data_IF_017145336354
#
_entry.id   IF_017145336354
#
_cell.length_a   1.000
_cell.length_b   1.000
_cell.length_c   1.000
_cell.angle_alpha   90.00
_cell.angle_beta   90.00
_cell.angle_gamma   90.00
#
_symmetry.space_group_name_H-M   'P 1'
#
loop_
_entity.id
_entity.type
_entity.pdbx_description
1 polymer ?
#
# COMPACT_ATOMS: atom_id res chain seq x y z
N UNK A 1 3.12 10.10 12.19
CA UNK A 1 4.03 8.90 12.03
C UNK A 1 4.58 8.34 14.06
N UNK A 2 5.52 9.51 14.12
CA UNK A 2 6.10 8.96 15.53
C UNK A 2 5.63 10.33 16.57
N UNK A 3 5.69 10.13 17.86
CA UNK A 3 5.74 10.80 18.84
C UNK A 3 6.46 11.79 19.47
N UNK A 4 6.73 12.65 18.11
CA UNK A 4 7.24 13.97 17.78
C UNK A 4 6.66 15.17 17.93
N UNK A 5 6.36 16.44 18.51
CA UNK A 5 5.55 17.39 18.07
C UNK A 5 6.68 18.49 17.66
N UNK A 6 6.41 19.23 16.32
CA UNK A 6 7.71 20.67 15.96
C UNK A 6 6.68 21.58 16.29
N UNK A 7 7.42 22.80 16.85
CA UNK A 7 6.51 23.88 16.81
C UNK A 7 7.47 25.14 16.95
N UNK A 8 7.34 25.79 15.80
CA UNK A 8 8.11 27.28 15.60
C UNK A 8 8.35 27.91 16.25
N UNK A 9 10.00 28.31 16.86
CA UNK A 9 10.22 28.69 17.84
C UNK A 9 11.51 29.60 17.64
N UNK A 10 11.82 30.77 18.62
CA UNK A 10 13.22 31.27 18.16
C UNK A 10 14.37 30.47 19.06
N UNK A 11 13.64 29.21 20.20
CA UNK A 11 14.88 28.13 20.96
C UNK A 11 13.61 27.72 21.61
N UNK A 12 13.76 26.68 22.18
CA UNK A 12 13.67 26.11 23.56
C UNK A 12 12.68 24.51 23.05
N UNK A 13 12.38 24.10 23.34
CA UNK A 13 11.64 22.30 22.95
C UNK A 13 12.80 21.78 24.02
N UNK A 14 12.86 19.67 23.48
CA UNK A 14 13.17 19.21 24.28
C UNK A 14 14.86 19.17 23.14
N UNK A 15 14.52 18.97 21.96
CA UNK A 15 15.50 19.72 20.75
C UNK A 15 15.06 20.69 20.08
N UNK A 16 16.16 21.68 19.64
CA UNK A 16 15.76 23.18 19.08
C UNK A 16 16.45 22.75 17.03
N UNK A 17 15.68 22.89 15.99
CA UNK A 17 15.49 22.78 14.60
C UNK A 17 16.01 24.22 14.20
N UNK A 18 16.98 24.18 13.06
CA UNK A 18 17.46 25.38 12.35
C UNK A 18 17.53 25.24 10.98
N UNK A 19 17.06 25.98 9.89
CA UNK A 19 16.98 26.05 8.50
C UNK A 19 17.86 26.87 7.66
N UNK A 20 19.01 26.62 7.22
CA UNK A 20 19.93 27.44 6.47
C UNK A 20 20.03 27.17 5.13
N UNK A 21 20.52 28.10 4.18
CA UNK A 21 20.91 27.95 2.75
C UNK A 21 22.51 28.16 2.74
N UNK A 22 23.25 27.29 1.58
CA UNK A 22 24.67 27.77 1.73
C UNK A 22 24.96 28.01 0.04
N UNK A 23 25.76 28.30 -0.57
CA UNK A 23 26.32 28.61 -1.49
C UNK A 23 27.54 28.14 -2.07
N UNK A 24 28.64 27.66 -1.54
CA UNK A 24 29.88 27.59 -1.23
C UNK A 24 30.28 26.18 -2.04
N UNK A 25 29.19 25.46 -2.32
CA UNK A 25 29.17 23.89 -2.05
C UNK A 25 30.62 22.94 -1.95
N UNK A 26 30.89 23.55 -0.61
CA UNK A 26 32.04 23.23 0.39
C UNK A 26 31.82 21.57 1.08
N UNK A 27 30.48 21.23 1.05
CA UNK A 27 30.25 20.12 1.40
C UNK A 27 29.99 19.12 0.70
N UNK A 28 30.54 19.06 -0.24
CA UNK A 28 30.50 18.37 -1.48
C UNK A 28 28.80 17.66 -1.93
N UNK A 29 28.01 18.05 -1.20
CA UNK A 29 26.89 17.20 -1.10
C UNK A 29 25.75 18.34 -1.27
N UNK A 30 23.99 18.15 -1.89
CA UNK A 30 23.10 19.02 -2.46
C UNK A 30 22.67 19.30 -0.66
N UNK A 31 22.71 18.94 0.56
CA UNK A 31 22.46 19.35 1.59
C UNK A 31 22.78 18.68 2.71
N UNK A 32 23.51 19.09 4.06
CA UNK A 32 23.46 18.27 5.33
C UNK A 32 22.80 18.70 6.56
N UNK A 33 22.72 17.31 7.54
CA UNK A 33 22.31 18.16 9.19
C UNK A 33 23.41 17.06 9.87
N UNK A 34 23.14 17.38 10.90
CA UNK A 34 23.72 16.95 12.37
C UNK A 34 22.99 15.66 13.09
N UNK A 35 23.38 14.53 12.83
CA UNK A 35 22.93 13.70 14.53
C UNK A 35 22.79 14.06 15.50
N UNK A 36 21.56 14.23 16.36
CA UNK A 36 21.54 14.84 17.59
C UNK A 36 22.63 13.73 18.49
N UNK A 37 23.05 14.58 19.04
CA UNK A 37 24.85 14.19 19.64
C UNK A 37 25.15 14.83 20.84
N UNK A 38 24.18 15.16 21.06
CA UNK A 38 24.67 16.63 22.61
C UNK A 38 25.81 17.56 22.70
N UNK A 39 26.12 18.19 20.96
CA UNK A 39 26.71 18.82 20.49
C UNK A 39 26.05 20.28 20.28
N UNK A 40 27.04 21.16 20.08
CA UNK A 40 26.47 22.89 19.82
C UNK A 40 25.72 23.01 18.10
N UNK A 41 25.96 21.37 16.89
CA UNK A 41 25.47 21.55 15.65
C UNK A 41 24.40 20.65 16.07
N UNK A 42 23.57 19.94 16.52
CA UNK A 42 22.31 19.53 16.89
C UNK A 42 21.55 20.15 16.30
N UNK A 43 20.31 19.62 15.66
CA UNK A 43 19.23 20.29 14.85
C UNK A 43 19.50 20.92 13.83
N UNK A 44 21.02 21.07 13.58
CA UNK A 44 20.99 21.93 12.16
C UNK A 44 20.97 21.29 11.16
N UNK A 45 20.21 22.02 10.22
CA UNK A 45 20.11 21.25 8.47
C UNK A 45 20.56 22.65 7.47
N UNK A 46 20.89 22.24 6.60
CA UNK A 46 22.01 23.06 5.60
C UNK A 46 21.83 22.62 3.94
N UNK A 47 21.09 23.79 2.90
CA UNK A 47 20.76 23.12 1.90
C UNK A 47 21.64 24.22 0.85
N UNK A 48 22.03 23.42 -0.13
CA UNK A 48 23.01 24.45 -1.06
C UNK A 48 22.20 24.81 -2.35
N UNK A 49 22.10 26.05 -2.14
CA UNK A 49 21.67 26.95 -3.69
C UNK A 49 23.02 28.03 -4.07
N UNK A 50 23.31 27.34 -4.94
CA UNK A 50 23.65 27.96 -6.31
C UNK A 50 23.71 28.43 -7.67
N UNK A 51 24.50 28.59 -8.25
CA UNK A 51 24.08 29.01 -9.77
C UNK A 51 24.36 27.57 -10.66
N UNK A 52 25.02 26.47 -9.82
CA UNK A 52 25.49 25.34 -10.58
C UNK A 52 24.21 24.14 -9.90
N UNK A 53 23.50 24.67 -8.82
CA UNK A 53 22.88 23.65 -8.22
C UNK A 53 21.64 24.73 -7.60
N UNK A 54 20.16 24.23 -8.15
CA UNK A 54 19.00 25.29 -8.08
C UNK A 54 17.60 24.04 -7.23
N UNK A 55 18.02 22.88 -7.29
CA UNK A 55 16.97 21.52 -6.55
C UNK A 55 16.63 22.11 -5.54
N UNK A 56 17.06 22.52 -4.66
CA UNK A 56 16.59 23.18 -3.35
C UNK A 56 16.00 24.74 -3.36
N UNK A 57 15.66 25.45 -4.30
CA UNK A 57 14.78 26.81 -4.38
C UNK A 57 13.37 26.78 -4.53
N UNK A 58 13.24 25.42 -4.88
CA UNK A 58 11.47 25.07 -5.55
C UNK A 58 11.39 23.70 -4.87
N UNK A 59 11.34 23.26 -3.63
CA UNK A 59 10.46 22.22 -3.48
C UNK A 59 9.08 22.37 -3.59
N UNK A 60 8.95 20.77 -3.89
CA UNK A 60 7.21 20.64 -4.06
C UNK A 60 6.84 19.21 -4.11
N UNK A 61 5.89 18.70 -3.69
CA UNK A 61 5.54 17.21 -3.50
C UNK A 61 5.85 16.64 -5.19
N UNK A 62 6.87 15.69 -4.69
CA UNK A 62 7.23 14.56 -5.86
C UNK A 62 8.18 15.04 -6.29
N UNK A 63 9.65 15.96 -5.97
CA UNK A 63 10.49 16.69 -6.25
C UNK A 63 11.69 16.06 -5.38
N UNK A 64 13.18 16.14 -5.96
CA UNK A 64 13.80 16.07 -5.28
C UNK A 64 14.27 16.86 -4.19
N UNK A 65 13.82 18.23 -4.43
CA UNK A 65 14.20 19.15 -3.50
C UNK A 65 13.48 19.12 -1.88
N UNK A 66 12.16 18.60 -2.20
CA UNK A 66 10.85 18.39 -0.77
C UNK A 66 11.39 16.98 -0.37
N UNK A 67 12.25 16.29 -1.23
CA UNK A 67 13.00 14.90 -0.09
C UNK A 67 13.92 15.31 0.25
N UNK A 68 14.07 16.40 -0.02
CA UNK A 68 16.31 16.06 0.34
C UNK A 68 15.42 17.03 2.09
N UNK A 69 14.84 17.89 2.14
CA UNK A 69 13.83 18.56 2.94
C UNK A 69 13.54 17.11 4.02
N UNK A 70 13.12 16.10 3.92
CA UNK A 70 12.54 15.20 4.71
C UNK A 70 14.01 14.58 4.86
N UNK A 71 15.01 14.47 3.81
CA UNK A 71 15.99 13.59 4.31
C UNK A 71 16.97 14.18 5.61
N UNK A 72 17.23 15.73 5.17
CA UNK A 72 17.79 16.22 6.42
C UNK A 72 17.17 16.35 7.47
N UNK A 73 16.02 16.16 7.34
CA UNK A 73 15.08 16.64 9.13
C UNK A 73 15.17 15.02 9.37
N UNK A 74 15.05 13.62 8.85
CA UNK A 74 15.48 12.58 9.79
C UNK A 74 16.64 12.28 9.77
N UNK A 75 17.88 12.68 9.65
CA UNK A 75 19.18 13.12 10.32
C UNK A 75 19.12 13.65 11.97
N UNK A 76 18.37 15.08 11.35
CA UNK A 76 18.16 15.92 12.86
C UNK A 76 17.40 15.11 13.70
N UNK A 77 16.58 13.84 13.75
CA UNK A 77 15.94 13.01 14.18
C UNK A 77 16.33 11.62 15.01
N UNK A 78 17.92 11.98 14.04
CA UNK A 78 18.98 10.63 14.48
C UNK A 78 19.24 9.54 13.75
N UNK A 79 18.10 9.34 12.51
CA UNK A 79 18.34 8.50 11.74
C UNK A 79 19.25 8.67 10.77
N UNK A 80 20.45 7.99 10.47
CA UNK A 80 21.40 7.80 9.23
C UNK A 80 21.28 7.41 8.07
N UNK A 81 21.92 7.58 7.03
CA UNK A 81 21.83 6.66 5.90
C UNK A 81 22.01 4.95 6.19
N UNK A 82 21.09 4.02 5.31
CA UNK A 82 21.05 3.09 5.47
C UNK A 82 22.31 1.71 5.29
N UNK A 83 23.66 2.66 4.89
CA UNK A 83 24.78 1.72 4.93
C UNK A 83 25.97 3.11 4.83
N UNK A 84 27.19 2.81 5.24
CA UNK A 84 28.03 3.60 5.98
C UNK A 84 28.97 4.73 4.51
N UNK A 85 28.23 5.09 3.93
CA UNK A 85 28.26 5.89 2.73
C UNK A 85 27.92 8.00 2.85
N UNK A 86 28.47 8.32 2.39
CA UNK A 86 28.50 9.98 2.49
C UNK A 86 28.70 10.75 1.46
N UNK A 87 28.07 11.74 1.24
CA UNK A 87 28.89 12.69 -0.36
C UNK A 87 29.70 12.84 -0.11
N UNK A 88 30.61 13.60 -0.92
CA UNK A 88 32.04 13.88 -0.98
C UNK A 88 32.81 13.12 -0.45
N UNK A 89 32.68 11.77 0.22
CA UNK A 89 33.59 10.84 0.65
C UNK A 89 33.80 9.71 -0.29
N UNK A 90 34.51 10.36 -1.92
CA UNK A 90 34.83 8.87 -2.65
C UNK A 90 33.23 8.97 -3.48
N UNK A 91 33.13 7.71 -4.16
CA UNK A 91 32.61 7.20 -5.31
C UNK A 91 31.74 6.54 -4.80
N UNK A 92 30.78 6.61 -3.49
CA UNK A 92 29.98 5.67 -3.46
C UNK A 92 28.72 5.14 -4.71
N UNK A 93 28.66 3.60 -4.23
CA UNK A 93 27.69 3.07 -5.33
C UNK A 93 26.45 2.05 -4.56
N UNK A 94 25.85 1.45 -5.45
CA UNK A 94 24.91 0.81 -4.70
C UNK A 94 25.63 -0.61 -4.36
N UNK A 95 26.57 -0.76 -5.13
CA UNK A 95 27.24 -1.91 -4.44
C UNK A 95 27.61 -1.81 -3.11
N UNK A 96 28.01 -0.91 -2.65
CA UNK A 96 28.48 -0.56 -1.49
C UNK A 96 27.11 -0.48 0.08
N UNK A 97 25.94 -0.52 -0.97
CA UNK A 97 25.10 -1.32 0.33
C UNK A 97 24.77 -2.16 1.21
N UNK A 98 24.55 -1.83 2.66
CA UNK A 98 25.10 -3.03 3.48
C UNK A 98 23.86 -4.20 3.52
N UNK A 99 22.36 -3.74 2.90
CA UNK A 99 21.63 -4.91 2.61
C UNK A 99 20.55 -4.09 1.29
N UNK A 100 20.36 -5.19 0.33
CA UNK A 100 19.42 -5.20 -0.87
C UNK A 100 18.68 -3.57 -0.89
N UNK A 101 17.40 -3.69 0.30
CA UNK A 101 16.62 -2.64 0.47
C UNK A 101 16.73 -1.61 0.62
N UNK A 102 18.01 -1.05 0.63
CA UNK A 102 18.99 0.13 0.91
C UNK A 102 18.46 1.27 -1.23
N UNK A 103 17.20 1.26 -0.72
CA UNK A 103 17.01 2.33 -2.08
C UNK A 103 16.04 3.17 -2.02
N UNK A 104 15.72 4.16 -2.61
CA UNK A 104 14.57 5.28 -2.54
C UNK A 104 13.05 4.72 -2.69
N UNK A 105 13.08 3.15 -2.92
CA UNK A 105 12.14 2.76 -2.79
C UNK A 105 11.48 2.74 -1.36
N UNK A 106 12.55 2.27 -0.20
CA UNK A 106 12.10 1.42 1.01
C UNK A 106 12.50 2.85 2.09
N UNK A 107 12.98 3.98 1.72
CA UNK A 107 13.81 4.75 2.98
C UNK A 107 14.36 5.92 1.79
N UNK A 108 13.58 7.20 2.44
CA UNK A 108 14.15 8.33 2.05
C UNK A 108 15.42 9.11 2.56
N UNK A 109 16.16 8.03 3.55
CA UNK A 109 17.29 7.96 3.87
C UNK A 109 18.53 7.63 2.45
N UNK A 110 18.11 6.73 1.89
CA UNK A 110 18.91 6.10 0.59
C UNK A 110 19.72 7.43 0.21
N UNK A 111 21.06 6.70 -0.67
CA UNK A 111 21.20 7.56 -1.72
C UNK A 111 20.94 7.12 -3.18
N UNK A 112 20.36 5.54 -3.41
CA UNK A 112 20.22 4.51 -4.13
C UNK A 112 18.53 4.65 -4.82
N UNK A 113 18.75 4.79 -6.36
CA UNK A 113 17.65 4.75 -6.91
C UNK A 113 16.41 3.45 -6.73
N UNK A 114 15.34 3.73 -6.22
CA UNK A 114 14.10 2.51 -6.20
C UNK A 114 14.24 1.33 -6.98
N UNK A 115 14.70 1.63 -8.39
CA UNK A 115 14.96 0.45 -9.73
C UNK A 115 16.26 -0.69 -9.38
N UNK A 116 17.29 -0.38 -8.41
CA UNK A 116 17.93 -1.47 -7.92
C UNK A 116 17.06 -2.41 -6.98
N UNK A 117 15.83 -2.08 -6.93
CA UNK A 117 14.96 -3.13 -6.06
C UNK A 117 13.50 -3.60 -7.17
N UNK A 118 13.64 -3.32 -8.19
CA UNK A 118 12.55 -3.35 -9.27
C UNK A 118 11.36 -2.64 -9.39
N UNK A 119 11.50 -1.76 -8.38
CA UNK A 119 10.22 -0.86 -8.19
C UNK A 119 10.46 0.64 -9.30
N UNK A 120 9.51 0.88 -10.06
CA UNK A 120 9.72 2.21 -10.58
C UNK A 120 9.04 3.06 -10.76
N UNK A 121 9.71 4.64 -10.00
CA UNK A 121 8.67 5.67 -9.95
C UNK A 121 8.76 6.69 -11.31
N UNK A 122 8.66 6.27 -12.20
CA UNK A 122 8.77 6.95 -13.17
C UNK A 122 7.40 6.79 -13.83
N UNK A 123 6.95 8.22 -14.47
CA UNK A 123 5.19 8.05 -15.19
C UNK A 123 5.31 9.31 -16.39
N UNK A 124 4.98 9.08 -17.13
CA UNK A 124 5.08 10.05 -18.25
C UNK A 124 6.30 10.84 -18.71
N UNK A 125 7.22 9.55 -18.26
CA UNK A 125 8.61 9.92 -18.73
C UNK A 125 9.27 10.74 -17.93
N UNK A 126 9.32 11.13 -16.71
CA UNK A 126 9.11 11.95 -15.42
C UNK A 126 9.91 11.15 -13.91
N UNK A 127 10.67 11.01 -13.42
CA UNK A 127 10.60 10.24 -12.38
C UNK A 127 10.18 11.29 -11.10
N UNK A 128 9.53 10.33 -10.14
CA UNK A 128 9.31 11.02 -9.11
C UNK A 128 9.69 10.08 -7.67
N UNK A 129 10.35 11.81 -6.58
CA UNK A 129 10.93 11.14 -5.52
C UNK A 129 9.54 11.24 -4.25
N UNK A 130 9.65 10.37 -3.38
CA UNK A 130 8.78 10.36 -2.03
C UNK A 130 9.35 11.78 -1.21
N UNK A 131 7.57 12.16 -0.64
CA UNK A 131 7.69 13.43 -0.40
C UNK A 131 7.92 13.35 1.29
N UNK A 132 7.98 12.05 1.65
CA UNK A 132 7.47 11.90 3.18
C UNK A 132 8.10 10.64 3.42
N UNK A 133 8.05 10.07 4.45
CA UNK A 133 8.68 9.11 5.18
C UNK A 133 8.16 8.10 4.05
N UNK A 134 9.06 7.06 4.01
CA UNK A 134 8.92 5.48 3.61
C UNK A 134 8.89 4.45 4.24
N UNK A 135 8.65 2.88 4.02
CA UNK A 135 8.22 2.00 4.89
C UNK A 135 9.37 1.81 5.57
N UNK A 136 10.37 2.15 5.76
CA UNK A 136 11.70 1.73 7.03
C UNK A 136 12.08 3.03 7.52
N UNK A 137 11.64 4.61 6.89
CA UNK A 137 11.99 5.63 7.65
C UNK A 137 10.79 5.65 8.81
N UNK A 138 9.48 5.10 8.79
CA UNK A 138 8.49 4.84 9.32
C UNK A 138 8.67 3.95 10.65
N UNK A 139 9.54 2.88 10.41
CA UNK A 139 9.39 2.15 11.36
C UNK A 139 10.41 2.23 12.36
N UNK A 140 11.92 2.88 11.53
CA UNK A 140 12.95 3.70 12.49
C UNK A 140 12.63 4.86 13.16
N UNK A 141 11.79 5.69 12.81
CA UNK A 141 11.57 6.69 14.00
C UNK A 141 10.70 6.37 15.18
N UNK A 142 9.53 5.51 14.73
CA UNK A 142 8.93 4.75 15.54
C UNK A 142 9.49 3.96 16.83
N UNK A 143 10.86 3.29 16.31
CA UNK A 143 11.50 2.73 17.32
C UNK A 143 12.05 3.85 18.24
N UNK A 144 12.58 5.00 17.66
CA UNK A 144 13.49 5.95 18.57
C UNK A 144 12.11 6.44 19.44
N UNK A 145 11.11 7.07 19.14
CA UNK A 145 9.97 7.96 19.63
C UNK A 145 9.03 7.23 20.06
N UNK A 146 8.37 6.05 19.11
CA UNK A 146 7.27 5.35 19.83
C UNK A 146 6.27 5.37 18.50
N UNK A 147 5.40 4.77 17.87
CA UNK A 147 3.99 4.96 17.22
C UNK A 147 3.37 6.02 17.72
N UNK A 148 2.60 7.19 16.82
CA UNK A 148 1.55 7.74 17.26
C UNK A 148 0.18 7.78 16.50
N UNK A 149 -0.53 6.81 17.53
CA UNK A 149 -1.69 6.56 17.10
C UNK A 149 -2.95 7.69 16.86
N UNK A 150 -2.47 8.16 17.00
CA UNK A 150 -3.73 9.50 16.98
C UNK A 150 -3.79 10.23 16.04
N UNK A 151 -2.82 9.88 15.12
CA UNK A 151 -2.62 10.28 13.77
C UNK A 151 -3.82 9.70 12.57
N UNK A 152 -4.52 10.58 12.34
CA UNK A 152 -5.04 10.38 11.40
C UNK A 152 -6.70 8.75 12.19
N UNK A 153 -6.68 8.75 13.79
CA UNK A 153 -7.45 7.67 13.97
C UNK A 153 -8.93 7.43 13.97
N UNK A 154 -9.45 8.09 12.47
CA UNK A 154 -10.86 7.59 11.97
C UNK A 154 -10.82 7.47 10.68
N UNK A 155 -11.98 7.06 10.01
CA UNK A 155 -12.13 6.62 8.80
C UNK A 155 -11.52 7.98 7.60
N UNK A 156 -10.39 7.01 6.90
CA UNK A 156 -9.28 8.23 6.07
C UNK A 156 -9.46 7.32 4.44
N UNK A 157 -8.98 8.41 3.56
CA UNK A 157 -9.51 7.74 2.02
C UNK A 157 -8.00 8.34 1.49
N UNK A 158 -7.36 7.39 1.29
CA UNK A 158 -5.80 8.13 0.75
C UNK A 158 -5.87 7.48 -0.88
N UNK A 159 -5.11 8.40 -1.83
CA UNK A 159 -5.24 8.36 -3.13
C UNK A 159 -6.20 9.61 -3.81
N UNK A 160 -6.99 9.08 -4.75
CA UNK A 160 -8.08 9.95 -5.07
C UNK A 160 -9.28 10.03 -3.66
N UNK A 161 -10.06 11.38 -4.09
CA UNK A 161 -11.29 11.68 -2.92
C UNK A 161 -10.56 11.87 -1.42
N UNK A 162 -8.82 11.94 -1.27
CA UNK A 162 -8.26 11.67 -0.30
C UNK A 162 -8.70 12.60 0.82
N UNK A 163 -8.69 12.26 2.25
CA UNK A 163 -9.48 12.98 3.21
C UNK A 163 -7.94 12.89 4.17
N UNK A 164 -7.34 12.08 3.98
CA UNK A 164 -5.75 12.70 4.66
C UNK A 164 -5.31 13.84 4.91
N UNK A 165 -5.28 14.70 4.01
CA UNK A 165 -4.82 16.21 4.28
C UNK A 165 -3.55 16.35 4.15
N UNK A 166 -2.84 15.80 2.89
CA UNK A 166 -1.60 15.55 3.37
C UNK A 166 -1.65 15.16 1.52
N UNK A 167 -0.65 16.49 0.88
CA UNK A 167 -0.32 16.92 -0.69
C UNK A 167 0.02 14.89 -1.18
N UNK A 168 0.94 14.66 -0.60
CA UNK A 168 1.77 13.41 -1.14
C UNK A 168 0.72 11.65 -0.72
N UNK A 169 -0.34 11.57 -0.21
CA UNK A 169 -1.56 11.23 0.11
C UNK A 169 -2.41 11.18 -1.18
N UNK A 170 -2.76 12.83 -1.90
CA UNK A 170 -3.59 12.64 -2.86
C UNK A 170 -3.23 12.47 -4.46
N UNK A 171 -4.30 12.22 -4.67
CA UNK A 171 -4.19 11.67 -6.37
C UNK A 171 -5.14 12.82 -6.73
N UNK A 172 -5.00 13.62 -7.77
CA UNK A 172 -5.78 14.79 -8.41
C UNK A 172 -6.44 14.27 -9.73
N UNK A 173 -6.16 13.54 -10.41
CA UNK A 173 -5.97 13.25 -12.03
C UNK A 173 -5.51 11.84 -12.30
N UNK A 174 -5.74 11.31 -13.47
CA UNK A 174 -4.95 10.39 -13.99
C UNK A 174 -3.36 10.36 -13.94
N UNK A 175 -3.07 11.12 -14.21
CA UNK A 175 -1.56 11.47 -14.16
C UNK A 175 -1.02 11.56 -13.24
N UNK A 176 -1.30 12.25 -11.89
CA UNK A 176 -0.85 11.80 -10.80
C UNK A 176 0.35 10.61 -10.90
N UNK A 177 1.42 11.05 -9.70
CA UNK A 177 2.64 10.25 -9.29
C UNK A 177 2.28 10.12 -7.99
N UNK A 178 1.58 9.05 -7.96
CA UNK A 178 1.35 8.96 -6.04
C UNK A 178 2.97 7.94 -5.87
N UNK A 179 3.37 8.47 -4.32
CA UNK A 179 5.02 7.68 -3.69
C UNK A 179 4.62 8.03 -2.41
N UNK A 180 4.36 6.82 -1.59
CA UNK A 180 3.87 7.09 -0.29
C UNK A 180 4.08 5.79 0.40
N UNK A 181 4.06 5.68 1.76
CA UNK A 181 3.93 4.64 2.82
C UNK A 181 2.97 5.08 3.72
N UNK A 182 1.51 4.22 3.99
CA UNK A 182 0.64 4.73 4.57
C UNK A 182 1.04 4.38 6.31
N UNK A 183 0.93 5.49 7.00
CA UNK A 183 0.57 5.61 8.30
C UNK A 183 -0.67 5.88 8.44
N UNK A 184 -1.27 4.94 9.67
CA UNK A 184 -3.11 5.26 10.07
C UNK A 184 -3.00 4.84 11.33
N UNK A 185 -4.14 5.43 12.23
CA UNK A 185 -3.96 5.64 14.01
C UNK A 185 -5.10 4.27 13.96
N UNK A 186 -6.03 4.27 12.99
CA UNK A 186 -6.84 3.35 13.05
C UNK A 186 -8.13 3.80 12.26
N UNK A 187 -9.69 3.29 12.24
CA UNK A 187 -10.69 3.67 11.47
C UNK A 187 -11.30 2.69 10.80
N UNK A 188 -11.89 2.97 9.97
CA UNK A 188 -12.15 2.13 8.48
C UNK A 188 -11.51 2.76 7.35
N UNK A 189 -10.65 2.26 6.50
CA UNK A 189 -9.63 2.92 5.68
C UNK A 189 -9.74 2.53 4.48
N UNK A 190 -9.48 3.58 3.32
CA UNK A 190 -9.47 3.13 2.04
C UNK A 190 -8.39 4.11 1.01
N UNK A 191 -8.00 3.01 0.25
CA UNK A 191 -7.23 3.04 -0.92
C UNK A 191 -7.95 3.38 -2.04
N UNK A 192 -8.16 4.13 -2.57
CA UNK A 192 -9.08 4.69 -3.74
C UNK A 192 -7.79 5.06 -4.76
N UNK A 193 -7.88 4.41 -5.62
CA UNK A 193 -7.42 4.70 -7.01
C UNK A 193 -8.35 4.34 -8.07
N UNK A 194 -9.60 5.21 -8.12
CA UNK A 194 -10.63 4.96 -9.11
C UNK A 194 -10.28 5.43 -10.37
N UNK A 195 -9.48 6.63 -10.26
CA UNK A 195 -8.87 7.46 -11.22
C UNK A 195 -7.77 6.88 -12.18
N UNK A 196 -7.57 6.09 -12.21
CA UNK A 196 -5.96 5.52 -12.88
C UNK A 196 -6.87 4.31 -14.00
N UNK A 197 -6.10 4.83 -14.78
CA UNK A 197 -6.85 3.67 -16.23
C UNK A 197 -5.34 2.75 -16.62
N UNK A 198 -4.62 2.59 -16.01
CA UNK A 198 -3.27 1.77 -16.05
C UNK A 198 -3.90 0.24 -15.05
N UNK A 199 -3.57 -1.46 -15.42
CA UNK A 199 -3.83 -2.21 -14.58
C UNK A 199 -2.95 -1.96 -13.31
N UNK A 200 -2.99 -1.98 -12.05
CA UNK A 200 -3.05 -1.82 -10.81
C UNK A 200 -2.74 -3.21 -9.86
N UNK A 201 -2.24 -3.40 -9.13
CA UNK A 201 -1.51 -4.11 -8.04
C UNK A 201 -1.96 -3.73 -6.49
N UNK A 202 -2.86 -3.62 -5.94
CA UNK A 202 -3.43 -3.33 -4.80
C UNK A 202 -3.63 -4.13 -3.54
N UNK A 203 -2.44 -4.03 -2.65
CA UNK A 203 -1.95 -4.94 -1.65
C UNK A 203 -2.31 -4.57 -0.13
N UNK A 204 -3.84 -4.54 0.44
CA UNK A 204 -3.68 -4.19 1.75
C UNK A 204 -3.09 -4.79 3.18
N UNK A 205 -2.54 -5.80 2.48
CA UNK A 205 -1.43 -6.15 3.18
C UNK A 205 -0.99 -5.65 4.70
N UNK A 206 -0.03 -5.26 5.73
CA UNK A 206 1.02 -4.47 6.22
C UNK A 206 2.27 -4.75 5.96
N UNK A 207 2.65 -4.01 5.92
CA UNK A 207 4.51 -3.87 5.03
C UNK A 207 4.38 -4.81 4.25
N UNK A 208 3.27 -4.57 2.95
CA UNK A 208 3.09 -4.74 1.42
C UNK A 208 3.65 -3.39 0.73
N UNK A 209 3.69 -3.90 -0.81
CA UNK A 209 3.77 -2.94 -1.37
C UNK A 209 2.65 -2.80 -2.82
N UNK A 210 2.23 -1.88 -3.33
CA UNK A 210 1.60 -2.01 -4.41
C UNK A 210 2.23 -1.49 -5.69
N UNK A 211 1.42 -1.81 -6.54
CA UNK A 211 1.95 -1.27 -8.22
C UNK A 211 0.76 -0.35 -8.23
N UNK A 212 0.91 1.04 -8.49
CA UNK A 212 -0.38 1.65 -8.44
C UNK A 212 -0.18 2.72 -9.81
N UNK A 213 -1.40 3.45 -10.44
CA UNK A 213 -1.60 4.62 -11.57
C UNK A 213 0.09 3.87 -12.62
N UNK A 214 -0.29 2.88 -12.70
CA UNK A 214 1.20 2.83 -13.99
C UNK A 214 2.57 2.96 -13.41
N UNK A 215 3.33 2.82 -12.06
CA UNK A 215 4.17 2.96 -11.42
C UNK A 215 4.09 1.72 -10.87
N UNK A 216 5.56 0.88 -10.25
CA UNK A 216 6.16 -0.30 -9.41
C UNK A 216 6.37 0.24 -8.15
N UNK A 217 6.04 -1.23 -7.45
CA UNK A 217 6.43 -0.95 -5.92
C UNK A 217 6.22 0.51 -4.89
N UNK A 218 5.19 1.50 -5.45
CA UNK A 218 5.66 2.79 -5.49
C UNK A 218 4.52 3.25 -4.14
N UNK A 219 3.45 2.33 -3.94
CA UNK A 219 2.85 2.62 -2.34
C UNK A 219 2.83 1.63 -1.71
N UNK A 220 3.01 1.48 -0.18
CA UNK A 220 2.92 0.91 0.66
C UNK A 220 2.21 0.52 1.48
N UNK A 221 2.39 0.01 2.77
CA UNK A 221 1.50 0.46 4.29
C UNK A 221 2.38 -0.22 5.16
N UNK A 222 2.62 0.88 5.86
CA UNK A 222 3.41 0.57 7.23
C UNK A 222 3.15 -0.75 8.19
N UNK A 223 4.22 -1.14 8.74
CA UNK A 223 3.51 -1.90 9.86
C UNK A 223 3.16 -1.58 11.04
N UNK A 224 2.07 -2.70 11.06
CA UNK A 224 1.08 -2.34 11.99
C UNK A 224 -0.22 -1.46 11.84
N UNK A 225 -0.05 -1.31 10.87
CA UNK A 225 -1.37 -0.23 10.08
C UNK A 225 -2.36 -1.30 9.69
N UNK A 226 -3.54 -1.56 9.74
CA UNK A 226 -4.65 -2.26 8.76
C UNK A 226 -5.28 -1.12 8.30
N UNK A 227 -5.45 -1.55 6.44
CA UNK A 227 -6.24 -0.73 5.78
C UNK A 227 -7.92 -1.95 5.56
N UNK A 228 -8.78 -1.42 5.32
CA UNK A 228 -10.02 -2.26 5.33
C UNK A 228 -10.25 -2.47 3.69
N UNK A 229 -10.24 -1.30 3.00
CA UNK A 229 -10.89 -1.28 1.52
C UNK A 229 -9.76 -0.96 0.65
N UNK A 230 -10.40 -1.20 -0.27
CA UNK A 230 -9.36 -0.86 -2.12
C UNK A 230 -10.81 -0.74 -3.18
N UNK A 231 -10.02 0.35 -3.56
CA UNK A 231 -10.80 0.65 -4.78
C UNK A 231 -9.80 0.91 -5.75
N UNK A 232 -9.74 0.12 -6.98
CA UNK A 232 -9.32 -0.48 -8.33
C UNK A 232 -9.85 0.34 -9.11
N UNK A 233 -9.17 0.63 -10.15
CA UNK A 233 -9.57 2.08 -11.53
C UNK A 233 -10.02 1.26 -12.84
N UNK A 234 -9.61 1.60 -13.93
CA UNK A 234 -10.52 0.90 -15.23
C UNK A 234 -9.77 0.14 -15.83
N UNK A 235 -8.36 -0.20 -15.09
CA UNK A 235 -7.47 -1.17 -15.61
C UNK A 235 -8.05 -2.76 -15.38
N UNK A 236 -7.20 -3.57 -15.78
CA UNK A 236 -7.43 -4.99 -14.99
C UNK A 236 -6.61 -4.99 -13.96
N UNK A 237 -6.91 -4.84 -13.23
CA UNK A 237 -6.46 -4.95 -11.64
C UNK A 237 -6.39 -5.97 -10.37
N UNK A 238 -5.66 -6.27 -10.07
CA UNK A 238 -5.63 -7.36 -8.84
C UNK A 238 -5.57 -6.89 -7.48
N UNK A 239 -6.58 -7.39 -6.60
CA UNK A 239 -6.75 -6.19 -5.61
C UNK A 239 -6.58 -7.72 -4.33
N UNK A 240 -5.76 -7.51 -3.64
CA UNK A 240 -5.34 -8.53 -2.01
C UNK A 240 -5.35 -7.88 -1.38
N UNK A 241 -6.72 -8.63 -0.35
CA UNK A 241 -7.49 -7.65 1.26
C UNK A 241 -6.56 -8.37 1.92
N UNK A 242 -6.75 -8.52 3.41
CA UNK A 242 -5.72 -9.09 4.23
C UNK A 242 -6.87 -9.54 5.43
N UNK A 243 -6.67 -8.96 6.62
CA UNK A 243 -7.44 -10.80 7.73
C UNK A 243 -8.59 -10.07 8.36
N UNK A 244 -8.70 -8.61 7.73
CA UNK A 244 -9.67 -7.59 8.64
C UNK A 244 -11.00 -8.36 7.23
N UNK A 245 -12.34 -7.76 8.06
CA UNK A 245 -13.25 -7.37 7.05
C UNK A 245 -13.34 -6.01 5.93
N UNK A 246 -12.93 -6.60 4.57
CA UNK A 246 -12.37 -6.02 3.77
C UNK A 246 -13.83 -5.14 2.68
N UNK A 247 -13.67 -4.34 2.03
CA UNK A 247 -14.92 -3.92 1.29
C UNK A 247 -13.63 -3.02 -0.41
N UNK A 248 -13.93 -4.40 -0.89
CA UNK A 248 -12.73 -4.80 -2.44
C UNK A 248 -13.88 -4.31 -3.80
N UNK A 249 -13.52 -3.25 -4.36
CA UNK A 249 -14.25 -3.03 -5.75
C UNK A 249 -13.05 -2.45 -6.90
N UNK A 250 -13.15 -3.21 -7.65
CA UNK A 250 -12.30 -3.72 -8.72
C UNK A 250 -12.60 -2.55 -9.42
N UNK A 251 -13.86 -2.45 -10.05
CA UNK A 251 -14.16 -0.94 -10.71
C UNK A 251 -14.75 -1.53 -12.35
N UNK A 252 -13.70 -0.82 -13.29
CA UNK A 252 -13.82 -1.58 -14.54
C UNK A 252 -12.47 -2.08 -15.39
N UNK A 253 -12.83 -2.61 -16.03
CA UNK A 253 -11.93 -4.14 -16.59
C UNK A 253 -11.79 -5.74 -15.89
N UNK A 254 -11.09 -6.48 -16.02
CA UNK A 254 -11.37 -7.82 -15.94
C UNK A 254 -10.05 -7.71 -14.70
N UNK A 255 -11.07 -7.79 -13.27
CA UNK A 255 -9.93 -7.65 -12.07
C UNK A 255 -10.29 -9.01 -11.52
N UNK A 256 -9.04 -9.04 -10.72
CA UNK A 256 -8.83 -10.68 -9.59
C UNK A 256 -8.99 -10.10 -8.21
N UNK A 257 -10.09 -10.58 -7.49
CA UNK A 257 -10.42 -9.93 -5.93
C UNK A 257 -9.96 -11.34 -4.73
N UNK A 258 -8.95 -10.68 -4.19
CA UNK A 258 -8.73 -11.93 -3.42
C UNK A 258 -9.27 -11.29 -2.20
N UNK A 259 -9.89 -11.59 -0.95
CA UNK A 259 -10.53 -11.10 -0.14
C UNK A 259 -9.56 -11.20 1.22
N UNK A 260 -8.97 -12.48 0.65
CA UNK A 260 -8.17 -12.68 2.30
C UNK A 260 -9.03 -13.63 3.23
N UNK A 261 -8.53 -13.09 4.16
CA UNK A 261 -9.51 -13.76 5.57
C UNK A 261 -10.33 -12.51 6.64
N UNK A 262 -11.82 -12.77 6.21
CA UNK A 262 -12.83 -12.01 7.09
C UNK A 262 -13.86 -12.08 6.24
N UNK A 263 -14.95 -11.27 6.57
CA UNK A 263 -16.41 -11.36 5.99
C UNK A 263 -16.22 -10.28 5.11
N UNK A 264 -16.18 -10.62 4.07
CA UNK A 264 -15.45 -9.57 2.94
C UNK A 264 -16.72 -8.89 1.80
N UNK A 265 -16.92 -7.98 1.37
CA UNK A 265 -17.51 -7.41 0.58
C UNK A 265 -17.20 -6.86 -0.95
N UNK A 266 -17.08 -7.89 -1.71
CA UNK A 266 -16.50 -7.93 -3.17
C UNK A 266 -17.21 -7.61 -4.09
N UNK A 267 -16.82 -6.81 -5.22
CA UNK A 267 -17.32 -6.03 -6.09
C UNK A 267 -16.24 -6.17 -7.37
N UNK A 268 -16.97 -6.93 -8.39
CA UNK A 268 -16.41 -6.87 -9.79
C UNK A 268 -16.50 -5.32 -10.13
N UNK A 269 -17.54 -5.44 -10.53
CA UNK A 269 -17.77 -4.06 -11.33
C UNK A 269 -18.27 -4.54 -12.83
N UNK A 270 -17.42 -3.45 -13.48
CA UNK A 270 -18.01 -3.40 -15.06
C UNK A 270 -16.34 -4.52 -15.66
N UNK A 271 -16.64 -5.91 -16.03
CA UNK A 271 -15.90 -6.48 -16.79
C UNK A 271 -16.11 -8.06 -16.74
N UNK A 272 -15.23 -9.09 -16.81
CA UNK A 272 -15.31 -10.59 -16.56
C UNK A 272 -14.02 -10.42 -15.45
N UNK A 273 -15.00 -10.90 -14.39
CA UNK A 273 -14.21 -10.39 -12.74
C UNK A 273 -13.76 -11.65 -12.26
N UNK A 274 -12.75 -12.12 -11.46
CA UNK A 274 -12.53 -12.96 -10.48
C UNK A 274 -12.39 -13.21 -9.61
N UNK A 275 -13.00 -13.67 -8.58
CA UNK A 275 -13.23 -13.90 -6.91
C UNK A 275 -12.05 -15.10 -6.66
N UNK A 276 -11.05 -14.53 -6.01
CA UNK A 276 -10.01 -15.84 -6.06
C UNK A 276 -10.44 -16.71 -4.58
N UNK A 277 -10.31 -17.80 -3.78
CA UNK A 277 -10.20 -18.29 -2.69
C UNK A 277 -9.33 -18.73 -2.36
N UNK A 278 -8.35 -18.78 -1.87
CA UNK A 278 -6.67 -19.61 -1.40
C UNK A 278 -7.00 -20.16 -0.29
N UNK A 279 -8.01 -20.29 0.47
CA UNK A 279 -8.14 -21.30 1.85
C UNK A 279 -10.11 -21.35 1.86
N UNK A 280 -10.27 -22.68 2.55
CA UNK A 280 -11.62 -22.59 2.90
C UNK A 280 -11.59 -21.33 4.34
N UNK A 281 -10.53 -21.28 4.76
CA UNK A 281 -10.63 -20.66 6.03
C UNK A 281 -11.18 -19.17 5.71
N UNK A 282 -11.07 -18.67 4.52
CA UNK A 282 -11.03 -17.09 3.71
C UNK A 282 -12.52 -17.18 3.92
N UNK A 283 -13.59 -18.00 3.57
CA UNK A 283 -15.29 -17.96 3.79
C UNK A 283 -15.63 -18.50 3.88
N UNK A 284 -15.84 -19.13 5.63
CA UNK A 284 -16.72 -19.91 6.50
C UNK A 284 -17.80 -19.36 7.10
N UNK A 285 -18.54 -20.13 8.08
CA UNK A 285 -19.46 -19.95 8.09
C UNK A 285 -19.78 -18.72 9.04
N UNK A 286 -18.55 -18.63 9.96
CA UNK A 286 -18.32 -17.80 11.35
C UNK A 286 -17.93 -15.95 10.39
N UNK A 287 -17.45 -16.20 9.17
CA UNK A 287 -17.04 -15.12 8.24
C UNK A 287 -17.01 -15.35 6.83
N UNK A 288 -18.20 -15.29 6.49
CA UNK A 288 -18.90 -15.44 4.92
C UNK A 288 -18.85 -14.33 4.44
N UNK A 289 -17.89 -14.45 3.16
CA UNK A 289 -18.15 -13.26 1.92
C UNK A 289 -19.18 -13.54 1.06
N UNK A 290 -19.72 -12.34 0.39
CA UNK A 290 -20.27 -11.68 -0.39
C UNK A 290 -20.26 -11.28 -1.29
N UNK A 291 -20.01 -11.66 -2.49
CA UNK A 291 -19.75 -10.97 -4.08
C UNK A 291 -21.00 -10.18 -4.18
N UNK A 292 -21.02 -8.58 -4.14
CA UNK A 292 -22.08 -8.06 -4.43
C UNK A 292 -22.80 -7.74 -5.68
N UNK A 293 -22.16 -8.41 -6.79
CA UNK A 293 -22.69 -7.78 -8.59
C UNK A 293 -22.39 -9.28 -9.28
N UNK A 294 -22.28 -10.24 -8.72
CA UNK A 294 -21.78 -11.67 -9.53
C UNK A 294 -22.59 -11.52 -10.82
N UNK A 295 -22.43 -11.65 -12.00
CA UNK A 295 -22.77 -11.58 -13.54
C UNK A 295 -22.57 -12.73 -14.04
N UNK A 296 -23.23 -14.35 -14.09
CA UNK A 296 -23.16 -15.72 -13.94
C UNK A 296 -22.68 -15.71 -15.86
N UNK A 297 -21.76 -16.26 -16.56
CA UNK A 297 -21.46 -16.53 -17.87
C UNK A 297 -19.85 -15.30 -18.34
N UNK A 298 -20.06 -14.67 -17.05
CA UNK A 298 -18.85 -13.04 -17.36
C UNK A 298 -18.31 -13.94 -16.12
N UNK A 299 -18.54 -13.33 -14.79
CA UNK A 299 -17.69 -13.23 -13.84
C UNK A 299 -17.31 -15.05 -13.21
N UNK A 300 -16.23 -15.00 -12.44
CA UNK A 300 -15.77 -16.59 -12.07
C UNK A 300 -15.78 -16.36 -10.61
N UNK A 301 -16.00 -17.83 -9.61
CA UNK A 301 -15.71 -17.72 -8.54
C UNK A 301 -14.30 -18.69 -8.48
N UNK A 302 -13.05 -18.85 -8.25
CA UNK A 302 -12.16 -19.25 -8.23
C UNK A 302 -11.93 -19.87 -6.90
N UNK A 303 -11.72 -21.48 -6.56
CA UNK A 303 -11.55 -22.15 -5.49
C UNK A 303 -10.65 -23.03 -6.12
N UNK A 304 -9.56 -23.19 -6.92
CA UNK A 304 -8.58 -23.99 -7.39
C UNK A 304 -7.30 -24.04 -6.48
N UNK A 305 -7.43 -23.30 -5.45
CA UNK A 305 -6.27 -23.08 -4.55
C UNK A 305 -6.80 -23.72 -3.76
N UNK A 306 -7.66 -24.37 -3.28
CA UNK A 306 -8.30 -24.76 -1.84
C UNK A 306 -7.97 -26.22 -2.19
N UNK A 307 -8.09 -26.56 -3.18
CA UNK A 307 -7.92 -28.00 -3.58
C UNK A 307 -7.56 -28.77 -4.13
N UNK A 308 -7.00 -29.93 -4.66
CA UNK A 308 -6.39 -30.36 -6.04
C UNK A 308 -7.49 -31.38 -6.66
N UNK A 309 -8.80 -30.88 -6.21
CA UNK A 309 -10.06 -31.90 -6.78
C UNK A 309 -10.00 -31.49 -8.46
N UNK A 310 -10.31 -32.77 -9.13
CA UNK A 310 -10.32 -32.40 -10.72
C UNK A 310 -11.46 -31.54 -11.34
N UNK A 311 -12.99 -32.29 -9.91
CA UNK A 311 -13.88 -31.29 -10.18
C UNK A 311 -14.91 -31.45 -8.56
N UNK A 312 -15.85 -30.37 -8.91
CA UNK A 312 -16.82 -30.58 -7.86
C UNK A 312 -17.96 -31.29 -8.18
N UNK A 313 -18.47 -31.85 -7.74
CA UNK A 313 -19.89 -32.80 -7.23
C UNK A 313 -20.91 -31.96 -6.74
N UNK A 314 -22.29 -31.37 -7.73
CA UNK A 314 -23.09 -30.58 -7.57
C UNK A 314 -24.27 -31.22 -6.80
N UNK A 315 -24.79 -31.31 -5.22
CA UNK A 315 -25.58 -32.05 -5.07
C UNK A 315 -26.67 -30.93 -4.59
N UNK A 316 -28.27 -31.99 -3.87
CA UNK A 316 -29.41 -31.20 -3.33
C UNK A 316 -28.85 -30.86 -1.81
N UNK A 317 -28.51 -31.80 -1.33
CA UNK A 317 -27.66 -31.95 0.27
C UNK A 317 -26.11 -32.51 0.54
N UNK A 318 -25.69 -32.56 1.01
CA UNK A 318 -24.24 -33.24 1.80
C UNK A 318 -24.57 -34.51 2.10
N UNK A 319 -23.43 -35.37 1.67
CA UNK A 319 -23.59 -36.93 2.18
C UNK A 319 -22.43 -37.49 2.84
N UNK A 320 -21.74 -36.36 2.42
CA UNK A 320 -20.35 -36.30 3.31
C UNK A 320 -19.05 -37.21 2.34
N UNK A 321 -19.06 -36.59 1.38
CA UNK A 321 -17.92 -36.57 0.14
C UNK A 321 -17.42 -35.45 -0.09
N UNK A 322 -16.21 -35.34 0.19
CA UNK A 322 -14.86 -34.55 -0.12
C UNK A 322 -15.59 -33.74 -1.62
N UNK A 323 -15.77 -32.59 -1.84
CA UNK A 323 -15.81 -31.55 -3.30
C UNK A 323 -17.24 -31.78 -3.67
N UNK A 324 -17.80 -32.36 -2.52
CA UNK A 324 -19.75 -31.77 -2.77
C UNK A 324 -19.89 -30.87 -2.32
N UNK A 325 -20.42 -30.04 -3.42
CA UNK A 325 -20.97 -28.58 -3.77
C UNK A 325 -22.49 -28.04 -3.44
N UNK A 326 -23.24 -26.88 -3.17
CA UNK A 326 -24.67 -26.98 -2.97
C UNK A 326 -24.33 -25.57 -3.95
N UNK A 327 -25.29 -25.50 -4.84
CA UNK A 327 -25.66 -23.73 -5.17
C UNK A 327 -26.98 -23.91 -5.11
N UNK A 328 -27.50 -22.37 -4.29
CA UNK A 328 -28.50 -22.01 -4.32
C UNK A 328 -28.77 -20.80 -4.65
N UNK A 329 -30.02 -20.31 -4.92
CA UNK A 329 -30.72 -18.86 -5.52
C UNK A 329 -31.81 -18.67 -4.87
N UNK A 330 -32.41 -17.80 -4.78
CA UNK A 330 -33.28 -16.81 -4.40
C UNK A 330 -33.85 -15.95 -5.34
N UNK A 331 -34.70 -15.86 -6.67
CA UNK A 331 -35.20 -15.52 -7.11
C UNK A 331 -35.96 -13.89 -6.48
N UNK A 332 -36.72 -14.15 -5.81
CA UNK A 332 -37.13 -12.87 -4.75
C UNK A 332 -36.10 -11.77 -4.16
N UNK A 333 -35.20 -12.31 -3.65
CA UNK A 333 -34.00 -11.47 -3.23
C UNK A 333 -32.81 -10.92 -4.22
N UNK A 334 -32.66 -11.91 -4.97
CA UNK A 334 -31.53 -11.91 -6.14
C UNK A 334 -30.28 -12.32 -5.11
N UNK A 335 -30.25 -13.26 -4.18
CA UNK A 335 -29.23 -13.95 -3.46
C UNK A 335 -28.93 -15.16 -4.02
N UNK A 336 -27.94 -15.48 -4.36
CA UNK A 336 -27.05 -16.70 -4.20
C UNK A 336 -26.37 -16.99 -3.01
N UNK A 337 -26.03 -18.61 -3.27
CA UNK A 337 -24.74 -19.20 -2.46
C UNK A 337 -24.26 -20.22 -2.68
N UNK A 338 -22.82 -20.04 -2.63
CA UNK A 338 -22.06 -21.91 -2.63
C UNK A 338 -21.60 -22.54 -1.62
N UNK A 339 -21.51 -23.43 -1.17
CA UNK A 339 -21.15 -24.50 -0.44
C UNK A 339 -20.42 -25.48 -0.57
N UNK A 340 -19.16 -25.32 -0.02
CA UNK A 340 -18.89 -26.52 -0.29
C UNK A 340 -18.09 -27.33 0.46
N UNK A 341 -18.04 -28.34 0.64
CA UNK A 341 -17.89 -29.77 1.98
C UNK A 341 -16.22 -30.48 1.39
N UNK A 342 -15.11 -29.24 1.06
CA UNK A 342 -13.86 -29.80 1.29
C UNK A 342 -13.11 -31.15 2.04
N UNK A 343 -14.36 -31.04 3.10
CA UNK A 343 -13.22 -31.93 4.31
C UNK A 343 -14.29 -33.36 3.93
N UNK A 344 -14.91 -33.72 3.42
CA UNK A 344 -16.25 -35.03 3.87
C UNK A 344 -16.81 -35.10 4.60
N UNK A 345 -16.90 -33.95 5.30
CA UNK A 345 -18.09 -34.25 6.56
C UNK A 345 -19.61 -34.32 6.52
N UNK A 346 -19.73 -33.76 5.80
CA UNK A 346 -21.47 -33.94 5.38
C UNK A 346 -21.25 -32.25 5.74
N UNK A 347 -20.52 -31.40 5.81
CA UNK A 347 -21.33 -29.84 6.02
C UNK A 347 -19.79 -29.07 5.06
N UNK A 348 -20.81 -27.85 4.72
CA UNK A 348 -20.20 -27.41 3.76
C UNK A 348 -18.84 -26.35 5.10
N UNK A 349 -17.95 -26.36 4.58
CA UNK A 349 -16.49 -25.78 5.02
C UNK A 349 -16.20 -24.38 4.67
N UNK A 350 -16.29 -24.07 3.64
CA UNK A 350 -16.71 -23.00 2.52
C UNK A 350 -18.05 -22.45 2.18
N UNK A 351 -17.77 -21.39 2.59
CA UNK A 351 -19.17 -20.88 1.93
C UNK A 351 -19.68 -19.28 1.39
N UNK A 352 -19.69 -18.99 0.29
CA UNK A 352 -19.87 -17.86 -0.29
C UNK A 352 -21.26 -16.85 -0.66
N UNK A 353 -21.61 -16.01 -0.41
CA UNK A 353 -22.80 -15.35 -0.66
C UNK A 353 -22.92 -14.66 -2.17
N UNK A 354 -23.69 -14.75 -2.74
CA UNK A 354 -23.62 -13.74 -4.08
C UNK A 354 -24.54 -12.84 -4.36
N UNK A 355 -24.57 -11.71 -4.60
CA UNK A 355 -25.80 -11.11 -5.20
C UNK A 355 -26.00 -11.53 -6.66
N UNK A 356 -26.90 -11.89 -7.57
CA UNK A 356 -26.81 -12.66 -8.35
C UNK A 356 -26.63 -14.01 -8.28
N UNK A 357 -27.05 -15.14 -9.66
CA UNK A 357 -27.20 -16.07 -9.75
C UNK A 357 -26.03 -16.96 -9.86
N UNK A 358 -24.99 -17.44 -9.60
CA UNK A 358 -24.18 -18.63 -10.15
C UNK A 358 -24.60 -19.62 -10.37
N UNK A 359 -24.00 -20.39 -11.31
CA UNK A 359 -23.77 -21.75 -12.09
C UNK A 359 -22.51 -22.62 -11.97
N UNK A 360 -22.60 -23.59 -11.65
CA UNK A 360 -21.69 -24.88 -12.39
C UNK A 360 -20.64 -24.06 -13.06
N UNK A 361 -20.77 -23.28 -14.14
CA UNK A 361 -19.98 -23.20 -15.09
C UNK A 361 -19.09 -21.81 -14.48
N UNK A 362 -19.81 -21.44 -13.72
CA UNK A 362 -18.97 -19.93 -13.53
C UNK A 362 -17.74 -20.67 -12.01
N UNK A 363 -17.95 -21.67 -11.88
CA UNK A 363 -16.57 -21.87 -10.57
C UNK A 363 -15.40 -22.51 -11.26
N UNK A 364 -14.09 -22.09 -10.90
CA UNK A 364 -12.99 -22.76 -11.42
C UNK A 364 -12.77 -23.43 -9.96
N UNK A 365 -11.99 -24.67 -10.74
CA UNK A 365 -11.66 -25.22 -9.50
C UNK A 365 -10.47 -26.53 -9.99
#
# INVERSE_FOLDING_TARGET
>A
MAKVSFTQAASGGDGHMTFGNYSDGSSGGAAFAYLPSGGRTDGQSWYLISDSYRQNVSPDNGNYGRQTLTHEIGHTLGLSHPGDYNAGNGNPTYKDATYAEDTRGYSVMSYWSESNTDQNFVKGGAPSYSSAPLLDDIAAVQQLYGANLSTRATDTVYGFNSTAGRDFYSATSASSKVVFSVWDGGGKDTLDFSGFTQNQKINLNAASFSDVGGMVGNVSIAKGVVVENAIGGSGNDLLIGNAAANDLKGGAGNDIIYGGGGADSLTGGAGADIFVFGASSDSNRAAQDTIRDFVSGQDKIDVSAISTLSALQFVNAFSGHAGEAILNYNQSSNLGSLAIDFTGQGVGDFLVGTVGQAFAADIIV
#
